data_IF_219547052422
#
_entry.id   IF_219547052422
#
_cell.length_a   1.000
_cell.length_b   1.000
_cell.length_c   1.000
_cell.angle_alpha   90.00
_cell.angle_beta   90.00
_cell.angle_gamma   90.00
#
_symmetry.space_group_name_H-M   'P 1'
#
loop_
_entity.id
_entity.type
_entity.pdbx_description
1 polymer ?
#
# COMPACT_ATOMS: atom_id res chain seq x y z
N UNK A 1 -19.65 14.37 -22.60
CA UNK A 1 -20.24 15.18 -21.48
C UNK A 1 -19.48 16.33 -21.20
N UNK A 2 -19.70 17.55 -20.90
CA UNK A 2 -19.04 18.58 -21.02
C UNK A 2 -18.20 18.40 -19.94
N UNK A 3 -16.94 18.75 -19.78
CA UNK A 3 -15.57 19.22 -18.85
C UNK A 3 -16.18 20.98 -18.23
N UNK A 4 -15.75 21.14 -17.29
CA UNK A 4 -15.77 22.21 -16.20
C UNK A 4 -15.00 22.40 -15.36
N UNK A 5 -13.99 23.55 -15.73
CA UNK A 5 -13.03 23.88 -14.64
C UNK A 5 -13.57 24.04 -12.93
N UNK A 6 -13.28 23.84 -12.30
CA UNK A 6 -13.32 23.64 -10.69
C UNK A 6 -12.98 25.46 -10.18
N UNK A 7 -11.89 26.17 -10.91
CA UNK A 7 -11.66 27.87 -10.62
C UNK A 7 -11.50 28.00 -11.80
N UNK A 8 -11.23 30.04 -11.41
CA UNK A 8 -11.19 30.53 -12.76
C UNK A 8 -9.41 31.00 -12.84
N UNK A 9 -9.26 31.58 -13.93
CA UNK A 9 -8.15 31.39 -14.33
C UNK A 9 -8.17 31.59 -16.01
N UNK A 10 -6.65 31.80 -16.46
CA UNK A 10 -6.73 31.78 -17.86
C UNK A 10 -6.18 30.24 -18.26
N UNK A 11 -7.13 29.77 -19.33
CA UNK A 11 -6.61 28.78 -19.70
C UNK A 11 -5.63 28.04 -20.71
N UNK A 12 -4.91 27.80 -20.90
CA UNK A 12 -3.95 27.48 -21.90
C UNK A 12 -4.49 25.77 -22.66
N UNK A 13 -4.76 25.64 -23.78
CA UNK A 13 -4.86 24.56 -24.44
C UNK A 13 -3.40 23.75 -24.79
N UNK A 14 -3.32 22.59 -24.10
CA UNK A 14 -1.77 21.83 -24.79
C UNK A 14 -2.42 20.58 -25.76
N UNK A 15 -3.33 20.26 -25.56
CA UNK A 15 -3.78 19.47 -26.58
C UNK A 15 -4.86 19.53 -28.01
N UNK A 16 -4.23 19.39 -28.81
CA UNK A 16 -5.18 19.88 -30.34
C UNK A 16 -6.52 18.66 -30.24
N UNK A 17 -7.78 19.58 -30.64
CA UNK A 17 -9.12 18.67 -30.92
C UNK A 17 -8.26 17.50 -31.95
N UNK A 18 -9.13 16.41 -31.21
CA UNK A 18 -9.10 15.04 -32.00
C UNK A 18 -8.53 14.18 -32.08
N UNK A 19 -7.79 14.76 -30.96
CA UNK A 19 -6.39 13.06 -30.54
C UNK A 19 -7.55 12.21 -29.08
N UNK A 20 -6.98 10.88 -29.46
CA UNK A 20 -7.50 9.76 -28.22
C UNK A 20 -6.78 10.31 -27.35
N UNK A 21 -7.75 10.45 -25.97
CA UNK A 21 -7.92 10.43 -24.81
C UNK A 21 -7.52 9.01 -23.82
N UNK A 22 -6.52 9.43 -22.80
CA UNK A 22 -6.60 8.26 -21.88
C UNK A 22 -6.57 8.63 -20.82
N UNK A 23 -7.05 8.34 -19.41
CA UNK A 23 -7.65 8.32 -18.14
C UNK A 23 -6.09 9.04 -17.82
N UNK A 24 -5.95 9.89 -17.19
CA UNK A 24 -4.86 10.69 -16.78
C UNK A 24 -4.27 11.57 -17.28
N UNK A 25 -4.72 11.79 -18.79
CA UNK A 25 -4.38 13.01 -19.83
C UNK A 25 -4.63 14.54 -19.19
N UNK A 26 -3.58 15.33 -18.96
CA UNK A 26 -3.47 16.64 -19.09
C UNK A 26 -4.46 17.51 -20.05
N UNK A 27 -5.48 18.19 -20.60
CA UNK A 27 -6.05 18.78 -21.34
C UNK A 27 -5.44 20.02 -21.60
N UNK A 28 -5.01 21.03 -20.62
CA UNK A 28 -4.24 22.20 -20.95
C UNK A 28 -4.00 22.22 -18.73
N UNK A 29 -3.45 23.37 -18.97
CA UNK A 29 -3.14 24.37 -17.52
C UNK A 29 -4.20 25.44 -17.58
N UNK A 30 -4.56 25.34 -16.59
CA UNK A 30 -5.36 26.62 -15.69
C UNK A 30 -4.31 27.52 -14.79
N UNK A 31 -3.85 28.48 -15.57
CA UNK A 31 -3.14 29.73 -14.45
C UNK A 31 -4.15 30.03 -13.91
N UNK A 32 -3.73 30.00 -12.19
CA UNK A 32 -4.54 30.96 -11.34
C UNK A 32 -4.54 32.03 -11.29
N UNK A 33 -5.80 33.42 -10.69
CA UNK A 33 -5.23 34.66 -11.43
C UNK A 33 -4.68 35.56 -9.47
N UNK A 34 -5.08 34.26 -8.88
CA UNK A 34 -4.00 34.56 -7.32
C UNK A 34 -3.64 33.18 -6.81
N UNK A 35 -1.83 32.97 -6.92
CA UNK A 35 -1.76 31.63 -6.54
C UNK A 35 -1.59 31.24 -5.20
N UNK A 36 -1.88 31.95 -4.18
CA UNK A 36 -1.73 32.18 -2.69
C UNK A 36 -2.99 31.29 -2.62
N UNK A 37 -3.98 31.18 -2.91
CA UNK A 37 -5.12 30.62 -2.94
C UNK A 37 -5.12 28.81 -2.75
N UNK A 38 -4.20 28.75 -3.13
CA UNK A 38 -3.54 27.15 -3.53
C UNK A 38 -3.15 26.48 -2.21
N UNK A 39 -4.05 25.68 -1.44
CA UNK A 39 -4.12 25.21 -0.68
C UNK A 39 -3.06 23.31 -0.95
N UNK A 40 -1.96 23.66 -0.58
CA UNK A 40 -0.65 22.67 -0.72
C UNK A 40 -0.88 21.68 0.33
N UNK A 41 -1.53 20.37 -0.62
CA UNK A 41 -1.16 19.25 0.90
C UNK A 41 0.56 19.17 0.95
N UNK A 42 -0.05 19.12 2.40
CA UNK A 42 1.47 18.36 3.07
C UNK A 42 1.62 16.90 2.93
N UNK A 43 2.82 16.77 2.55
CA UNK A 43 2.88 14.81 2.58
C UNK A 43 3.37 14.50 4.19
N UNK A 44 2.87 13.16 4.07
CA UNK A 44 3.20 12.76 6.16
C UNK A 44 4.68 12.55 5.74
N UNK A 45 5.68 13.62 6.88
CA UNK A 45 6.66 13.32 6.95
C UNK A 45 7.29 12.36 8.38
N UNK A 46 5.94 11.56 9.15
CA UNK A 46 6.35 11.23 9.90
C UNK A 46 6.86 9.27 9.63
N UNK A 47 7.05 8.23 10.58
CA UNK A 47 6.71 6.84 10.46
C UNK A 47 5.69 6.32 11.61
N UNK A 48 4.90 5.52 11.01
CA UNK A 48 3.76 5.09 10.94
C UNK A 48 4.34 4.11 13.08
N UNK A 49 3.88 4.59 14.02
CA UNK A 49 4.56 4.19 15.40
C UNK A 49 4.47 2.30 14.95
N UNK A 50 4.79 1.60 15.85
CA UNK A 50 4.77 -0.10 15.69
C UNK A 50 3.43 -0.49 16.18
N UNK A 51 2.79 -1.02 15.36
CA UNK A 51 1.43 -1.21 16.35
C UNK A 51 1.28 -2.67 16.80
N UNK A 52 2.24 -3.33 16.79
CA UNK A 52 2.58 -4.47 17.15
C UNK A 52 1.59 -5.89 15.85
N UNK A 53 0.92 -6.92 16.67
CA UNK A 53 0.81 -8.55 15.70
C UNK A 53 -0.56 -7.57 15.69
N UNK A 54 -1.68 -8.24 14.33
CA UNK A 54 -3.31 -7.44 14.42
C UNK A 54 -3.85 -8.41 15.16
N UNK A 55 -3.33 -9.67 15.38
CA UNK A 55 -3.64 -10.73 16.08
C UNK A 55 -2.86 -11.19 17.38
N UNK A 56 -3.53 -11.82 18.48
CA UNK A 56 -2.86 -12.64 19.29
C UNK A 56 -2.24 -13.89 18.85
N UNK A 57 -1.19 -14.25 18.34
CA UNK A 57 -0.22 -15.07 18.38
C UNK A 57 -0.30 -16.12 20.03
N UNK A 58 -1.46 -17.27 20.27
CA UNK A 58 -0.58 -17.72 21.12
C UNK A 58 0.76 -18.56 21.29
N UNK A 59 1.27 -18.68 22.73
CA UNK A 59 2.56 -18.86 23.12
C UNK A 59 2.93 -20.77 22.76
N UNK A 60 1.84 -21.20 22.43
CA UNK A 60 1.60 -22.74 22.66
C UNK A 60 2.22 -22.86 21.39
N UNK A 61 3.43 -23.88 21.99
CA UNK A 61 4.00 -24.87 20.39
C UNK A 61 2.77 -24.84 19.06
N UNK A 62 1.55 -25.87 19.10
CA UNK A 62 0.47 -26.09 18.24
C UNK A 62 0.14 -24.64 17.69
N UNK A 63 -0.23 -23.55 19.04
CA UNK A 63 -0.85 -22.52 17.49
C UNK A 63 0.69 -21.61 16.62
N UNK A 64 1.50 -21.60 17.82
CA UNK A 64 3.30 -21.12 16.73
C UNK A 64 3.33 -21.82 15.64
N UNK A 65 3.10 -23.23 15.52
CA UNK A 65 3.35 -24.06 14.07
C UNK A 65 2.04 -23.66 13.02
N UNK A 66 0.91 -23.75 13.76
CA UNK A 66 -0.10 -23.38 12.83
C UNK A 66 -0.17 -21.64 12.43
N UNK A 67 0.34 -21.16 13.00
CA UNK A 67 0.28 -19.32 12.25
C UNK A 67 2.00 -18.92 11.63
N UNK A 68 3.04 -20.27 11.87
CA UNK A 68 3.99 -19.98 11.06
C UNK A 68 3.50 -21.12 9.70
N UNK A 69 3.00 -22.43 9.40
CA UNK A 69 2.54 -22.51 8.15
C UNK A 69 1.32 -21.24 7.59
N UNK A 70 0.57 -21.23 8.46
CA UNK A 70 -0.11 -20.51 7.51
C UNK A 70 0.40 -18.99 6.83
N UNK A 71 1.41 -18.77 7.25
CA UNK A 71 1.91 -17.74 6.68
C UNK A 71 3.04 -18.27 5.24
N UNK A 72 3.60 -19.50 5.12
CA UNK A 72 4.09 -20.08 4.04
C UNK A 72 3.18 -20.44 3.09
N UNK A 73 1.97 -21.25 3.73
CA UNK A 73 0.82 -20.97 2.69
C UNK A 73 0.25 -19.95 1.93
N UNK A 74 0.10 -19.13 2.85
CA UNK A 74 -0.12 -17.39 2.30
C UNK A 74 0.90 -17.23 0.78
N UNK A 75 2.30 -17.47 1.44
CA UNK A 75 3.45 -16.88 0.03
C UNK A 75 3.15 -18.44 -0.42
N UNK A 76 2.59 -19.44 -0.65
CA UNK A 76 2.64 -20.34 -1.76
C UNK A 76 1.43 -19.89 -2.39
N UNK A 77 0.42 -19.74 -1.75
CA UNK A 77 -0.79 -19.14 -2.54
C UNK A 77 -0.55 -17.68 -3.49
N UNK A 78 0.66 -16.92 -3.05
CA UNK A 78 0.90 -16.11 -4.21
C UNK A 78 0.70 -14.71 -3.36
N UNK A 79 0.68 -14.80 -2.39
CA UNK A 79 0.29 -13.34 -1.31
C UNK A 79 1.86 -12.70 -1.32
N UNK A 80 2.19 -11.78 -1.39
CA UNK A 80 3.52 -11.24 -0.89
C UNK A 80 3.88 -11.08 0.64
N UNK A 81 4.41 -12.22 1.62
CA UNK A 81 5.00 -12.14 2.31
C UNK A 81 6.26 -12.36 2.66
N UNK A 82 7.23 -12.02 1.52
CA UNK A 82 8.06 -12.34 1.15
C UNK A 82 9.23 -12.12 2.04
N UNK A 83 9.56 -10.92 2.82
CA UNK A 83 10.37 -10.11 3.98
C UNK A 83 10.44 -10.97 5.15
N UNK A 84 9.39 -11.63 4.98
CA UNK A 84 8.98 -12.78 6.66
C UNK A 84 9.57 -14.18 6.48
N UNK A 85 9.85 -14.68 5.27
CA UNK A 85 9.92 -16.03 4.95
C UNK A 85 10.98 -16.10 5.79
N UNK A 86 11.93 -16.08 5.13
CA UNK A 86 13.53 -16.22 6.28
C UNK A 86 13.10 -16.56 8.00
N UNK A 87 12.44 -16.08 8.97
CA UNK A 87 12.40 -15.85 9.43
C UNK A 87 11.01 -16.60 10.08
N UNK A 88 10.21 -16.82 9.33
CA UNK A 88 9.36 -17.75 9.44
C UNK A 88 10.11 -19.51 9.48
N UNK A 89 10.67 -20.03 8.71
CA UNK A 89 11.23 -20.52 8.28
C UNK A 89 12.26 -21.27 9.37
N UNK A 90 12.55 -20.15 9.94
CA UNK A 90 14.10 -20.70 10.85
C UNK A 90 13.30 -20.92 12.71
N UNK A 91 12.03 -20.15 12.79
CA UNK A 91 11.07 -19.93 13.75
C UNK A 91 10.14 -21.50 13.80
N UNK A 92 9.78 -22.25 12.53
CA UNK A 92 8.92 -23.40 12.22
C UNK A 92 10.42 -24.61 12.50
N UNK A 93 11.49 -24.46 12.31
CA UNK A 93 12.44 -25.08 12.53
C UNK A 93 12.85 -25.81 13.99
N UNK A 94 12.02 -23.87 14.66
CA UNK A 94 12.45 -24.24 16.38
C UNK A 94 11.71 -25.41 16.62
N UNK A 95 9.74 -24.65 16.48
CA UNK A 95 8.57 -25.38 16.62
C UNK A 95 8.62 -26.50 16.33
N UNK A 96 8.90 -26.91 15.33
CA UNK A 96 9.20 -28.41 15.16
C UNK A 96 10.20 -29.26 16.14
N UNK A 97 10.81 -29.12 16.65
CA UNK A 97 12.23 -29.33 17.72
C UNK A 97 11.79 -29.51 18.86
N UNK A 98 10.41 -28.73 19.17
CA UNK A 98 9.59 -28.71 20.63
C UNK A 98 9.10 -30.42 20.76
N UNK A 99 9.62 -30.66 22.10
CA UNK A 99 8.83 -32.06 22.69
C UNK A 99 7.59 -31.87 22.91
N UNK A 100 7.28 -30.74 22.85
CA UNK A 100 5.86 -30.48 23.49
C UNK A 100 4.81 -30.18 22.23
N UNK A 101 5.20 -30.31 21.34
CA UNK A 101 4.57 -29.90 19.91
C UNK A 101 3.75 -31.77 19.86
N UNK A 102 3.72 -32.73 20.29
CA UNK A 102 3.13 -33.45 19.66
C UNK A 102 1.33 -34.14 20.36
#
# INVERSE_FOLDING_TARGET
MPSVASEDGIPQFVKQPGVTLKAGDILGVLTLDDPSRVKHARPFAGQLPPMGLPSIVGSKPHQQYDSLLKILYNILDGCDNTSVMQSTLKDLMVVLQDPELP
#
